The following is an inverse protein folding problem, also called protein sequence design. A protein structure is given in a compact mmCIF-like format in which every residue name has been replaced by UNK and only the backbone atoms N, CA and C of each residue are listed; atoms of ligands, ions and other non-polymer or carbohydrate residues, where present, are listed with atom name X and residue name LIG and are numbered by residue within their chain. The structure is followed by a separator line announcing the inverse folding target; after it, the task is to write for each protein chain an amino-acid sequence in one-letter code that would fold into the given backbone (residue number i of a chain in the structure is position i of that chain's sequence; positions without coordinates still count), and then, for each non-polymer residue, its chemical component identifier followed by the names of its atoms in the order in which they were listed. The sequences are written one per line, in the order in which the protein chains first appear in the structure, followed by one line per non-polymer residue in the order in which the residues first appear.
data_IF_965744527397
#
_entry.id   IF_965744527397
#
_cell.length_a   1.000
_cell.length_b   1.000
_cell.length_c   1.000
_cell.angle_alpha   90.00
_cell.angle_beta   90.00
_cell.angle_gamma   90.00
#
_symmetry.space_group_name_H-M   'P 1'
#
loop_
_entity.id
_entity.type
_entity.pdbx_description
1 polymer ?
#
# COMPACT_ATOMS: atom_id res chain seq x y z
N UNK A 1 -26.49 -2.87 14.75
CA UNK A 1 -24.59 -2.26 15.48
C UNK A 1 -23.86 -2.58 15.09
N UNK A 2 -23.15 -2.32 13.97
CA UNK A 2 -21.64 -3.30 13.92
C UNK A 2 -20.70 -2.74 14.69
N UNK A 3 -20.53 -3.04 16.01
CA UNK A 3 -19.83 -2.73 17.36
C UNK A 3 -17.58 -2.33 16.68
N UNK A 4 -17.46 -1.18 16.32
CA UNK A 4 -16.21 -0.63 15.96
C UNK A 4 -15.36 -1.50 16.96
N UNK A 5 -14.73 -2.84 16.75
CA UNK A 5 -14.03 -3.51 17.24
C UNK A 5 -12.73 -3.64 16.74
N UNK A 6 -11.83 -3.30 17.13
CA UNK A 6 -10.18 -3.85 16.57
C UNK A 6 -9.93 -5.30 16.80
N UNK A 7 -9.22 -6.48 15.90
CA UNK A 7 -9.20 -7.02 16.57
C UNK A 7 -7.95 -6.81 17.42
N UNK A 8 -7.49 -7.66 19.22
CA UNK A 8 -6.08 -8.27 19.67
C UNK A 8 -5.48 -8.72 17.87
N UNK A 9 -4.06 -8.81 19.16
CA UNK A 9 -3.06 -9.84 18.08
C UNK A 9 -3.59 -11.33 18.47
N UNK A 10 -3.49 -11.90 19.30
CA UNK A 10 -4.63 -13.14 19.29
C UNK A 10 -5.78 -13.28 18.67
N UNK A 11 -6.98 -12.57 18.33
CA UNK A 11 -7.86 -12.53 17.78
C UNK A 11 -7.94 -12.29 15.94
N UNK A 12 -6.29 -11.76 16.01
CA UNK A 12 -5.86 -11.46 14.33
C UNK A 12 -5.20 -13.09 13.78
N UNK A 13 -4.63 -13.40 14.77
CA UNK A 13 -3.92 -14.85 14.76
C UNK A 13 -5.37 -16.21 14.51
N UNK A 14 -6.04 -15.81 15.02
CA UNK A 14 -7.31 -16.80 15.20
C UNK A 14 -7.97 -16.32 13.48
N UNK A 15 -7.44 -15.43 13.20
CA UNK A 15 -8.41 -15.22 12.19
C UNK A 15 -7.80 -15.61 10.63
N UNK A 16 -6.55 -15.28 10.86
CA UNK A 16 -5.54 -16.12 9.96
C UNK A 16 -5.08 -17.49 9.86
N UNK A 17 -5.59 -17.97 11.22
CA UNK A 17 -5.25 -19.26 11.33
C UNK A 17 -6.50 -20.31 10.71
N UNK A 18 -7.69 -19.30 10.94
CA UNK A 18 -9.00 -20.03 9.95
C UNK A 18 -9.13 -19.86 8.68
N UNK A 19 -8.38 -19.19 8.23
CA UNK A 19 -8.45 -18.60 6.61
C UNK A 19 -9.29 -17.16 6.54
N UNK A 20 -9.82 -16.70 7.41
CA UNK A 20 -10.78 -15.77 7.63
C UNK A 20 -9.92 -14.61 6.99
N UNK A 21 -8.85 -14.14 7.43
CA UNK A 21 -7.98 -13.61 6.58
C UNK A 21 -6.87 -13.91 6.26
N UNK A 22 -6.65 -13.49 5.08
CA UNK A 22 -5.53 -13.98 4.59
C UNK A 22 -4.05 -13.04 3.79
N UNK A 23 -3.40 -13.34 4.22
CA UNK A 23 -1.96 -12.38 4.22
C UNK A 23 -0.81 -13.11 3.56
N UNK A 24 -0.13 -13.04 2.37
CA UNK A 24 0.64 -13.78 1.61
C UNK A 24 1.97 -12.44 1.06
N UNK A 25 3.34 -12.91 1.83
CA UNK A 25 3.22 -13.69 2.21
C UNK A 25 3.33 -13.21 4.15
N UNK A 26 2.79 -14.31 4.46
CA UNK A 26 2.78 -14.00 5.94
C UNK A 26 4.26 -13.90 7.26
N UNK A 27 4.73 -13.17 8.22
CA UNK A 27 5.30 -12.92 8.90
C UNK A 27 4.94 -12.71 10.35
N UNK A 28 4.81 -13.93 10.82
CA UNK A 28 4.12 -13.70 12.41
C UNK A 28 4.94 -12.56 13.36
N UNK A 29 6.17 -12.15 13.10
CA UNK A 29 7.04 -11.06 13.73
C UNK A 29 6.75 -9.71 13.27
N UNK A 30 5.24 -9.44 12.41
CA UNK A 30 4.94 -8.10 12.30
C UNK A 30 3.41 -8.16 12.93
N UNK A 31 3.35 -9.03 13.36
CA UNK A 31 2.24 -8.86 14.17
C UNK A 31 2.14 -8.27 15.48
N UNK A 32 1.33 -7.24 15.64
CA UNK A 32 1.61 -5.76 16.75
C UNK A 32 0.24 -5.75 17.58
N UNK A 33 0.29 -5.30 18.69
CA UNK A 33 -1.53 -5.53 20.01
C UNK A 33 -2.54 -5.68 19.25
N UNK A 34 -2.58 -4.88 18.39
CA UNK A 34 -3.84 -4.46 17.38
C UNK A 34 -3.99 -4.06 15.87
N UNK A 35 -2.79 -4.62 15.51
CA UNK A 35 -2.39 -4.14 14.02
C UNK A 35 -1.61 -5.54 13.48
N UNK A 36 -0.91 -5.15 12.19
CA UNK A 36 -0.12 -5.88 11.63
C UNK A 36 0.65 -4.79 10.78
N UNK A 37 2.19 -5.21 10.79
CA UNK A 37 2.82 -3.97 9.87
C UNK A 37 3.03 -5.23 8.86
N UNK A 38 2.81 -4.14 7.45
CA UNK A 38 3.03 -4.04 6.14
C UNK A 38 4.44 -3.65 5.29
N UNK A 39 4.61 -4.66 4.06
CA UNK A 39 5.99 -4.14 3.64
C UNK A 39 6.01 -3.62 2.39
N UNK A 40 6.42 -2.32 2.25
CA UNK A 40 6.28 -1.65 0.58
C UNK A 40 7.06 -2.54 -0.22
N UNK A 41 6.19 -2.55 -1.63
CA UNK A 41 6.99 -3.04 -2.64
C UNK A 41 8.05 -2.46 -3.24
N UNK A 42 8.50 -2.72 -4.62
CA UNK A 42 9.38 -1.73 -5.14
C UNK A 42 8.72 -1.07 -6.65
N UNK A 43 7.62 -0.97 -5.84
CA UNK A 43 6.89 -0.60 -7.23
C UNK A 43 6.05 0.98 -6.93
N UNK A 44 6.24 1.60 -7.36
CA UNK A 44 5.67 2.91 -7.70
C UNK A 44 4.94 3.47 -8.99
N UNK A 45 3.97 4.03 -8.54
CA UNK A 45 3.35 4.84 -10.23
C UNK A 45 3.81 6.71 -9.47
N UNK A 46 4.07 7.15 -10.77
CA UNK A 46 4.35 9.19 -10.54
C UNK A 46 3.53 9.72 -11.46
N UNK A 47 3.06 10.54 -11.37
CA UNK A 47 2.44 11.84 -12.05
C UNK A 47 3.29 12.32 -13.33
N UNK A 48 2.64 12.19 -14.33
CA UNK A 48 3.65 13.01 -15.36
C UNK A 48 2.82 14.40 -15.42
N UNK A 49 2.98 15.57 -14.17
CA UNK A 49 2.50 16.57 -14.03
C UNK A 49 2.42 17.39 -15.25
N UNK A 50 3.61 17.47 -15.76
CA UNK A 50 3.56 18.29 -17.72
C UNK A 50 2.91 18.18 -18.59
N UNK A 51 2.08 16.66 -18.50
CA UNK A 51 1.45 16.76 -19.69
C UNK A 51 -0.27 16.62 -19.58
N UNK A 52 -0.57 17.50 -18.47
CA UNK A 52 -1.83 18.06 -17.91
C UNK A 52 -2.05 18.87 -16.88
N UNK A 53 -2.48 20.23 -17.35
CA UNK A 53 -2.33 21.12 -16.54
C UNK A 53 -3.64 20.98 -15.09
N UNK A 54 -4.54 19.83 -15.17
CA UNK A 54 -5.40 19.55 -14.03
C UNK A 54 -5.87 18.17 -14.12
N UNK A 55 -5.95 17.71 -13.24
CA UNK A 55 -6.88 16.24 -12.95
C UNK A 55 -8.18 16.02 -13.45
N UNK A 56 -9.19 15.53 -14.81
CA UNK A 56 -10.48 15.64 -14.74
C UNK A 56 -10.74 14.37 -14.65
N UNK A 57 -11.36 13.98 -13.60
CA UNK A 57 -11.94 12.70 -12.98
C UNK A 57 -12.69 11.58 -13.97
N UNK A 58 -13.04 12.47 -14.93
CA UNK A 58 -14.53 12.08 -16.05
C UNK A 58 -13.67 11.71 -17.19
N UNK A 59 -12.58 11.73 -17.45
CA UNK A 59 -11.53 11.02 -18.65
C UNK A 59 -10.58 10.30 -18.33
N UNK A 60 -10.05 9.94 -19.94
CA UNK A 60 -9.14 8.77 -19.42
C UNK A 60 -7.73 9.26 -18.96
N UNK A 61 -7.47 8.65 -17.63
CA UNK A 61 -6.02 9.27 -17.05
C UNK A 61 -5.23 8.05 -16.79
N UNK A 62 -5.29 6.74 -17.74
CA UNK A 62 -4.50 6.14 -18.02
C UNK A 62 -2.81 6.73 -18.10
N UNK A 63 -2.93 7.48 -19.26
CA UNK A 63 -1.36 7.78 -19.76
C UNK A 63 -0.87 8.92 -18.90
N UNK A 64 -1.67 9.46 -17.69
CA UNK A 64 -1.11 10.25 -16.65
C UNK A 64 0.13 9.62 -15.47
N UNK A 65 0.03 8.47 -15.45
CA UNK A 65 0.81 8.00 -14.93
C UNK A 65 1.56 6.87 -14.87
N UNK A 66 3.15 6.76 -15.25
CA UNK A 66 4.28 5.95 -14.94
C UNK A 66 4.40 4.96 -13.92
N UNK A 67 4.94 3.79 -14.15
CA UNK A 67 5.00 2.48 -13.15
C UNK A 67 6.78 2.82 -12.69
N UNK A 68 6.88 2.78 -11.79
CA UNK A 68 8.64 2.79 -11.54
C UNK A 68 9.03 1.96 -10.75
N UNK A 69 9.89 0.67 -11.58
CA UNK A 69 10.37 -0.52 -10.28
C UNK A 69 11.85 -0.04 -9.96
N UNK A 70 11.46 -0.21 -8.67
CA UNK A 70 13.00 0.30 -8.44
C UNK A 70 14.00 -0.94 -7.78
N UNK A 71 15.22 -1.02 -8.51
CA UNK A 71 15.90 -1.74 -8.38
C UNK A 71 16.44 -2.55 -7.12
N UNK A 72 16.98 -3.49 -6.78
CA UNK A 72 17.15 -4.24 -5.62
C UNK A 72 18.64 -3.40 -5.08
N UNK A 73 18.83 -2.78 -3.92
CA UNK A 73 19.58 -2.36 -3.41
C UNK A 73 19.47 -0.38 -3.14
N UNK A 74 18.33 -0.77 -4.63
CA UNK A 74 18.42 1.35 -4.80
C UNK A 74 17.28 1.69 -3.59
N UNK A 75 16.90 2.51 -3.90
CA UNK A 75 16.07 3.72 -3.23
C UNK A 75 14.92 4.31 -3.81
N UNK A 76 13.61 4.56 -3.49
CA UNK A 76 12.81 5.56 -3.83
C UNK A 76 12.80 6.77 -3.31
N UNK A 77 13.67 7.72 -4.31
CA UNK A 77 13.38 9.27 -3.71
C UNK A 77 12.73 9.91 -3.79
N UNK A 78 11.52 9.94 -2.74
CA UNK A 78 10.81 11.11 -2.82
C UNK A 78 10.26 12.32 -2.44
N UNK A 79 10.87 13.24 -3.12
CA UNK A 79 11.04 14.23 -2.92
C UNK A 79 9.80 15.37 -2.01
N UNK A 80 9.84 16.06 -1.52
CA UNK A 80 8.84 17.02 -0.99
C UNK A 80 8.23 17.55 -1.89
N UNK A 81 6.66 17.69 -1.69
CA UNK A 81 5.79 18.17 -2.14
C UNK A 81 5.71 17.38 -3.31
N UNK A 82 6.38 16.17 -3.79
CA UNK A 82 5.78 15.72 -4.39
C UNK A 82 4.90 14.01 -4.26
N UNK A 83 3.89 13.81 -5.48
CA UNK A 83 2.98 12.45 -4.62
C UNK A 83 3.27 11.03 -5.36
N UNK A 84 3.46 10.33 -4.90
CA UNK A 84 3.74 9.18 -5.16
C UNK A 84 2.16 7.80 -5.08
N UNK A 85 2.29 6.65 -5.57
CA UNK A 85 0.93 5.68 -5.52
C UNK A 85 2.24 4.36 -4.79
N UNK A 86 2.33 3.82 -3.93
CA UNK A 86 3.18 2.81 -3.68
C UNK A 86 1.80 1.62 -3.45
N UNK A 87 2.74 0.53 -3.69
CA UNK A 87 1.97 -1.09 -3.12
C UNK A 87 2.64 -1.90 -1.94
#
# INVERSE_FOLDING_TARGET
MVSDVILSDRDLRAEIDKGSIVIEPFDAACVQPSSIDVKVSNLFRVFRNHTAPVLDVKKDLSGLMELVEVPEGEAFLLHPGEFALGS
#
